data_IF_715740452993
#
_entry.id   IF_715740452993
#
_cell.length_a   1.000
_cell.length_b   1.000
_cell.length_c   1.000
_cell.angle_alpha   90.00
_cell.angle_beta   90.00
_cell.angle_gamma   90.00
#
_symmetry.space_group_name_H-M   'P 1'
#
loop_
_entity.id
_entity.type
_entity.pdbx_description
1 polymer ?
#
# COMPACT_ATOMS: atom_id res chain seq x y z
N UNK A 1 21.13 17.49 -11.56
CA UNK A 1 21.91 16.08 -10.65
C UNK A 1 21.37 14.75 -11.18
N UNK A 2 21.44 13.69 -12.03
CA UNK A 2 20.98 12.88 -12.05
C UNK A 2 21.26 11.81 -10.72
N UNK A 3 20.02 11.08 -10.02
CA UNK A 3 20.02 10.29 -9.23
C UNK A 3 19.71 9.33 -9.74
N UNK A 4 19.52 8.86 -10.96
CA UNK A 4 19.46 7.31 -11.94
C UNK A 4 19.68 7.60 -12.99
N UNK A 5 20.05 5.92 -13.37
CA UNK A 5 20.88 5.84 -14.91
C UNK A 5 19.56 4.33 -14.86
N UNK A 6 19.51 4.18 -16.20
CA UNK A 6 18.58 2.44 -16.92
C UNK A 6 19.57 1.70 -17.91
N UNK A 7 19.54 0.99 -17.49
CA UNK A 7 20.32 0.03 -18.84
C UNK A 7 19.13 -1.08 -19.52
N UNK A 8 18.28 -0.36 -20.19
CA UNK A 8 17.36 -1.02 -21.29
C UNK A 8 17.88 -2.30 -21.71
N UNK A 9 17.27 -3.48 -21.13
CA UNK A 9 17.55 -4.52 -22.16
C UNK A 9 18.81 -5.66 -22.12
N UNK A 10 19.63 -4.67 -22.15
CA UNK A 10 21.34 -5.15 -21.84
C UNK A 10 22.40 -4.04 -21.21
N UNK A 11 23.51 -4.22 -21.50
CA UNK A 11 24.46 -4.01 -20.66
C UNK A 11 24.69 -3.67 -19.33
N UNK A 12 24.23 -4.98 -19.01
CA UNK A 12 24.66 -5.85 -17.56
C UNK A 12 24.57 -7.23 -17.08
N UNK A 13 25.19 -7.73 -16.57
CA UNK A 13 25.07 -9.29 -16.46
C UNK A 13 25.12 -9.55 -14.74
N UNK A 14 24.74 -10.63 -14.44
CA UNK A 14 24.45 -10.43 -12.32
C UNK A 14 25.21 -12.03 -12.63
N UNK A 15 26.49 -12.17 -11.96
CA UNK A 15 26.97 -13.92 -11.61
C UNK A 15 27.30 -13.50 -10.34
N UNK A 16 26.24 -14.61 -9.29
CA UNK A 16 26.35 -14.49 -8.07
C UNK A 16 25.95 -13.13 -7.36
N UNK A 17 26.69 -12.60 -6.47
CA UNK A 17 26.67 -11.23 -5.71
C UNK A 17 27.46 -10.23 -6.56
N UNK A 18 27.42 -10.08 -7.87
CA UNK A 18 27.64 -9.14 -8.44
C UNK A 18 27.14 -8.70 -9.56
N UNK A 19 27.28 -7.71 -9.76
CA UNK A 19 26.46 -7.29 -11.06
C UNK A 19 28.02 -6.41 -11.76
N UNK A 20 28.09 -7.14 -13.33
CA UNK A 20 28.96 -6.24 -14.21
C UNK A 20 28.05 -5.49 -15.27
N UNK A 21 28.47 -4.40 -15.36
CA UNK A 21 27.62 -2.91 -15.93
C UNK A 21 28.34 -2.31 -16.87
N UNK A 22 28.44 -2.22 -18.48
CA UNK A 22 28.72 -1.31 -19.51
C UNK A 22 29.48 0.01 -18.77
N UNK A 23 30.80 0.08 -19.14
CA UNK A 23 31.67 0.82 -19.01
C UNK A 23 31.55 1.28 -17.43
N UNK A 24 31.43 0.46 -16.60
CA UNK A 24 31.69 0.29 -15.01
C UNK A 24 32.24 -0.53 -15.12
N UNK A 25 32.40 -2.08 -14.93
CA UNK A 25 32.74 -2.96 -14.85
C UNK A 25 32.03 -3.92 -13.65
N UNK A 26 32.69 -4.56 -12.90
CA UNK A 26 32.04 -5.24 -12.32
C UNK A 26 31.97 -4.84 -10.53
N UNK A 27 30.66 -4.82 -10.13
CA UNK A 27 30.47 -4.27 -8.57
C UNK A 27 29.76 -4.96 -8.15
N UNK A 28 29.95 -5.35 -6.56
CA UNK A 28 29.56 -6.52 -5.65
C UNK A 28 28.51 -5.74 -5.33
N UNK A 29 27.14 -6.79 -5.54
CA UNK A 29 25.79 -6.11 -4.52
C UNK A 29 25.87 -7.12 -3.52
N UNK A 30 24.56 -6.63 -2.66
CA UNK A 30 24.30 -7.64 -1.93
C UNK A 30 22.68 -8.24 -1.93
N UNK A 31 22.98 -9.01 -2.79
CA UNK A 31 21.79 -9.39 -3.07
C UNK A 31 21.07 -9.66 -2.43
N UNK A 32 19.59 -9.31 -1.82
CA UNK A 32 18.83 -9.84 -0.78
C UNK A 32 17.55 -10.65 -1.27
N UNK A 33 17.44 -11.14 -2.50
CA UNK A 33 16.41 -12.11 -2.64
C UNK A 33 16.95 -12.52 -3.98
N UNK A 34 16.62 -13.93 -4.11
CA UNK A 34 17.19 -14.58 -5.47
C UNK A 34 15.87 -13.76 -6.94
N UNK A 35 16.70 -14.08 -7.86
CA UNK A 35 16.24 -13.33 -9.02
C UNK A 35 15.09 -14.68 -9.65
N UNK A 36 14.05 -14.34 -9.92
CA UNK A 36 12.93 -14.56 -10.60
C UNK A 36 12.69 -14.22 -11.90
N UNK A 37 12.48 -15.07 -12.79
CA UNK A 37 12.59 -14.86 -14.36
C UNK A 37 13.37 -13.98 -15.25
N UNK A 38 13.10 -13.84 -16.36
CA UNK A 38 13.79 -12.60 -17.01
C UNK A 38 14.44 -11.37 -16.35
N UNK A 39 15.04 -10.90 -16.57
CA UNK A 39 15.45 -9.41 -16.34
C UNK A 39 15.40 -8.71 -17.53
N UNK A 40 14.96 -7.47 -17.76
CA UNK A 40 14.87 -6.64 -18.79
C UNK A 40 15.20 -5.38 -18.62
N UNK A 41 15.37 -4.81 -17.32
CA UNK A 41 16.01 -3.38 -17.17
C UNK A 41 17.13 -4.06 -15.90
N UNK A 42 18.25 -3.04 -15.79
CA UNK A 42 18.62 -2.62 -14.75
C UNK A 42 18.85 -1.15 -14.62
N UNK A 43 17.96 -0.74 -13.40
CA UNK A 43 18.40 1.08 -12.98
C UNK A 43 19.37 1.26 -12.01
N UNK A 44 19.86 1.43 -12.06
CA UNK A 44 21.17 2.51 -10.74
C UNK A 44 20.79 3.18 -10.47
N UNK A 45 20.09 3.42 -9.13
CA UNK A 45 19.40 4.14 -8.51
C UNK A 45 20.01 4.87 -7.46
N UNK A 46 20.32 5.81 -6.81
CA UNK A 46 20.94 6.68 -5.37
C UNK A 46 19.75 7.77 -5.02
N UNK A 47 19.94 6.98 -3.58
CA UNK A 47 19.09 7.07 -2.57
C UNK A 47 19.40 7.31 -1.13
N UNK A 48 19.68 8.27 -0.30
CA UNK A 48 20.24 8.68 0.69
C UNK A 48 21.78 7.92 0.84
N UNK A 49 22.29 8.57 -0.21
CA UNK A 49 24.27 7.92 -0.08
C UNK A 49 24.33 6.65 -0.13
N UNK A 50 23.18 5.38 -0.54
CA UNK A 50 23.17 4.45 -1.21
C UNK A 50 23.15 4.51 -2.36
N UNK A 51 23.76 3.42 -3.59
CA UNK A 51 23.22 2.47 -4.77
C UNK A 51 22.72 1.91 -4.51
N UNK A 52 21.49 1.16 -5.14
CA UNK A 52 20.16 0.29 -5.40
C UNK A 52 20.87 0.17 -7.22
N UNK A 53 20.99 -1.21 -7.33
CA UNK A 53 20.66 -2.18 -8.72
C UNK A 53 18.97 -2.75 -8.54
N UNK A 54 18.40 -1.86 -8.74
CA UNK A 54 16.73 -2.27 -9.21
C UNK A 54 17.26 -3.18 -10.49
N UNK A 55 16.07 -4.64 -10.48
CA UNK A 55 16.26 -5.29 -11.77
C UNK A 55 14.41 -5.75 -11.42
N UNK A 56 14.29 -5.37 -12.98
CA UNK A 56 12.74 -5.33 -13.27
C UNK A 56 12.40 -6.62 -13.90
N UNK A 57 11.99 -7.66 -13.36
CA UNK A 57 12.33 -8.81 -14.01
C UNK A 57 10.52 -9.34 -14.50
N UNK A 58 10.69 -10.02 -15.46
CA UNK A 58 9.44 -10.61 -16.39
C UNK A 58 9.37 -11.87 -15.72
N UNK A 59 8.30 -12.42 -14.66
CA UNK A 59 8.25 -13.52 -13.99
C UNK A 59 6.67 -14.25 -14.56
N UNK A 60 6.49 -15.27 -14.86
CA UNK A 60 5.47 -16.06 -15.19
C UNK A 60 4.47 -16.41 -13.73
N UNK A 61 3.26 -15.77 -14.22
CA UNK A 61 2.00 -16.35 -12.53
C UNK A 61 2.73 -17.75 -12.16
N UNK A 62 2.29 -17.54 -11.19
CA UNK A 62 1.90 -19.00 -10.09
C UNK A 62 0.45 -19.27 -9.32
N UNK A 63 -0.08 -19.49 -10.14
CA UNK A 63 -1.56 -19.47 -9.38
C UNK A 63 -1.34 -20.70 -8.33
N UNK A 64 -2.49 -19.80 -7.09
CA UNK A 64 -2.65 -20.62 -5.48
C UNK A 64 -3.80 -22.08 -6.71
N UNK A 65 -3.87 -22.57 -5.83
CA UNK A 65 -4.96 -23.83 -5.53
C UNK A 65 -5.87 -22.63 -5.33
N UNK A 66 -7.55 -23.12 -6.06
CA UNK A 66 -8.91 -22.56 -5.88
C UNK A 66 -9.53 -22.54 -4.91
N UNK A 67 -9.83 -21.68 -4.06
CA UNK A 67 -10.70 -21.78 -2.88
C UNK A 67 -11.96 -21.03 -3.27
N UNK A 68 -13.21 -21.30 -2.43
CA UNK A 68 -14.41 -20.39 -2.24
C UNK A 68 -14.56 -19.15 -1.84
N UNK A 69 -13.37 -19.15 -0.50
CA UNK A 69 -13.61 -17.70 0.19
C UNK A 69 -13.81 -16.78 -0.57
N UNK A 70 -14.69 -15.32 -0.38
CA UNK A 70 -14.89 -14.27 -0.91
C UNK A 70 -14.89 -13.06 0.05
N UNK A 71 -14.00 -12.00 0.12
CA UNK A 71 -14.59 -11.01 1.35
C UNK A 71 -14.55 -9.50 0.57
N UNK A 72 -15.25 -8.51 1.00
CA UNK A 72 -15.30 -7.09 1.39
C UNK A 72 -14.50 -6.56 2.19
N UNK A 73 -13.76 -5.57 1.77
CA UNK A 73 -12.91 -4.81 2.28
C UNK A 73 -13.31 -3.12 2.42
N UNK A 74 -13.80 -3.19 3.98
CA UNK A 74 -14.01 -1.49 3.94
C UNK A 74 -12.69 -0.76 4.25
N UNK A 75 -12.03 0.37 4.09
CA UNK A 75 -10.95 0.89 4.11
C UNK A 75 -11.27 2.63 4.81
N UNK A 76 -10.99 2.21 6.56
CA UNK A 76 -11.28 3.44 7.36
C UNK A 76 -9.67 3.76 7.56
N UNK A 77 -9.94 4.67 9.20
CA UNK A 77 -8.97 5.52 9.26
C UNK A 77 -8.60 4.91 10.57
N UNK A 78 -9.43 4.19 11.27
CA UNK A 78 -9.40 3.52 12.67
C UNK A 78 -8.73 2.27 12.78
N UNK A 79 -9.28 1.38 11.70
CA UNK A 79 -8.91 0.41 11.28
C UNK A 79 -8.50 0.52 9.77
N UNK A 80 -7.56 -0.68 8.92
CA UNK A 80 -6.49 -0.13 7.94
C UNK A 80 -7.64 -0.94 7.22
N UNK A 81 -8.14 -1.74 7.56
CA UNK A 81 -9.51 -3.06 6.66
C UNK A 81 -10.06 -3.60 7.74
N UNK A 82 -11.49 -3.79 7.22
CA UNK A 82 -12.53 -4.46 7.84
C UNK A 82 -12.81 -5.06 7.06
N UNK A 83 -12.43 -6.68 7.30
CA UNK A 83 -12.85 -7.40 6.09
C UNK A 83 -14.81 -8.04 7.03
N UNK A 84 -16.03 -8.40 6.48
CA UNK A 84 -17.29 -8.62 5.79
C UNK A 84 -17.30 -9.92 7.18
N UNK A 85 -15.79 -10.28 7.15
CA UNK A 85 -15.93 -11.70 8.62
C UNK A 85 -15.72 -11.14 9.93
N UNK A 86 -15.66 -9.84 10.00
CA UNK A 86 -15.57 -9.02 11.11
C UNK A 86 -14.39 -8.63 12.18
N UNK A 87 -12.84 -9.53 11.45
CA UNK A 87 -11.73 -9.07 11.89
C UNK A 87 -11.09 -8.32 11.81
N UNK A 88 -10.77 -7.10 12.11
CA UNK A 88 -10.15 -5.57 11.84
C UNK A 88 -9.06 -5.73 11.67
N UNK A 89 -8.09 -5.44 10.78
CA UNK A 89 -6.63 -5.17 10.17
C UNK A 89 -6.79 -3.34 10.47
N UNK A 90 -5.27 -3.80 12.05
CA UNK A 90 -5.19 -2.09 12.47
C UNK A 90 -4.27 -1.23 11.52
N UNK A 91 -4.45 -0.06 11.77
CA UNK A 91 -3.49 0.84 11.06
C UNK A 91 -2.81 1.05 11.90
N UNK A 92 -1.19 1.09 11.71
CA UNK A 92 0.08 1.12 12.64
C UNK A 92 0.30 2.19 13.05
N UNK A 93 -0.31 3.71 12.31
CA UNK A 93 0.17 4.51 12.51
C UNK A 93 1.76 5.14 12.69
N UNK A 94 2.38 4.38 11.57
CA UNK A 94 3.98 4.84 11.95
C UNK A 94 4.17 6.00 11.64
N UNK A 95 3.71 7.19 10.80
CA UNK A 95 4.03 8.55 10.71
C UNK A 95 3.52 9.46 11.82
N UNK A 96 2.59 8.90 12.08
CA UNK A 96 1.87 9.70 13.66
C UNK A 96 3.24 9.71 14.79
N UNK A 97 3.80 7.93 14.70
CA UNK A 97 4.82 7.96 16.19
C UNK A 97 5.93 8.18 15.69
N UNK A 98 6.32 8.61 14.42
CA UNK A 98 7.20 9.26 14.01
C UNK A 98 7.48 10.82 13.96
N UNK A 99 6.26 11.38 14.25
CA UNK A 99 5.45 12.78 13.88
C UNK A 99 6.88 14.12 14.58
N UNK A 100 7.21 13.37 16.47
CA UNK A 100 7.90 13.97 16.71
C UNK A 100 9.32 14.67 16.40
N UNK A 101 9.80 13.44 16.12
CA UNK A 101 11.48 13.56 15.35
C UNK A 101 11.18 13.91 14.14
N UNK A 102 10.45 13.55 13.39
CA UNK A 102 10.43 14.45 12.12
C UNK A 102 10.28 16.17 12.17
N UNK A 103 9.22 16.46 13.03
CA UNK A 103 9.29 17.42 13.25
C UNK A 103 10.41 18.23 14.15
N UNK A 104 10.92 17.32 15.00
CA UNK A 104 13.16 18.14 15.34
C UNK A 104 13.77 18.13 14.53
N UNK A 105 13.82 17.04 13.28
CA UNK A 105 14.90 17.15 12.35
C UNK A 105 14.49 18.02 11.22
N UNK A 106 12.84 18.53 11.18
CA UNK A 106 12.72 19.84 9.81
C UNK A 106 13.03 20.84 10.59
N UNK A 107 12.78 20.77 11.73
CA UNK A 107 13.33 22.57 12.22
C UNK A 107 14.84 22.25 12.60
N UNK A 108 15.80 21.50 12.74
CA UNK A 108 16.93 21.01 12.26
C UNK A 108 17.67 22.15 10.95
N UNK A 109 16.34 21.70 10.56
CA UNK A 109 17.10 21.63 8.71
C UNK A 109 16.63 23.28 8.71
N UNK A 110 16.01 23.86 8.88
CA UNK A 110 15.33 25.15 8.71
C UNK A 110 16.22 26.39 9.57
N UNK A 111 16.65 25.85 10.43
CA UNK A 111 17.84 26.59 11.12
C UNK A 111 19.08 26.88 11.12
N UNK A 112 19.77 26.30 9.65
CA UNK A 112 20.39 25.85 9.71
C UNK A 112 20.74 26.65 7.90
N UNK A 113 21.72 27.48 7.84
CA UNK A 113 22.42 28.46 6.36
C UNK A 113 22.01 27.16 5.31
N UNK A 114 21.61 27.81 4.56
CA UNK A 114 21.34 27.46 3.19
C UNK A 114 22.79 26.85 2.04
N UNK A 115 23.07 26.15 1.42
CA UNK A 115 24.52 25.30 1.00
C UNK A 115 25.46 24.98 2.20
N UNK A 116 25.28 24.82 3.36
CA UNK A 116 26.16 24.74 4.10
C UNK A 116 26.11 23.19 4.34
N UNK A 117 27.54 22.83 4.98
CA UNK A 117 27.67 21.26 5.28
C UNK A 117 27.41 20.91 6.20
N UNK A 118 26.80 21.88 7.24
CA UNK A 118 25.77 21.26 8.54
C UNK A 118 24.52 21.67 7.89
N UNK A 119 23.59 21.81 6.88
CA UNK A 119 22.56 21.94 6.80
C UNK A 119 22.42 20.31 5.88
N UNK A 120 23.33 20.28 5.19
CA UNK A 120 23.18 19.16 3.89
C UNK A 120 23.36 18.03 5.26
N UNK A 121 24.31 17.73 6.42
CA UNK A 121 24.27 16.62 6.82
C UNK A 121 22.60 16.30 7.78
N UNK A 122 21.88 17.45 8.02
CA UNK A 122 20.23 17.40 8.82
C UNK A 122 19.51 17.29 7.58
N UNK A 123 19.40 17.52 6.46
CA UNK A 123 18.49 16.83 5.38
C UNK A 123 18.70 15.10 5.29
N UNK A 124 20.24 15.10 4.80
CA UNK A 124 20.52 13.33 5.20
C UNK A 124 19.94 12.96 6.22
N UNK A 125 19.94 13.62 7.33
CA UNK A 125 18.87 12.82 8.59
C UNK A 125 17.81 12.76 8.29
N UNK A 126 17.37 14.06 8.04
CA UNK A 126 15.54 13.70 7.75
C UNK A 126 15.33 12.83 6.52
N UNK A 127 16.22 12.89 5.33
CA UNK A 127 15.29 12.17 4.44
C UNK A 127 15.59 10.43 4.95
N UNK A 128 16.71 10.27 5.74
CA UNK A 128 16.77 8.54 6.38
C UNK A 128 15.79 8.44 7.06
N UNK A 129 14.71 9.37 7.79
CA UNK A 129 13.95 9.20 8.95
C UNK A 129 12.40 8.97 8.21
N UNK A 130 12.49 9.85 7.28
CA UNK A 130 11.64 9.87 5.49
C UNK A 130 11.72 8.17 5.20
N UNK A 131 12.65 7.84 4.67
CA UNK A 131 12.60 6.26 4.21
C UNK A 131 12.25 5.37 5.25
N UNK A 132 12.61 5.67 6.24
CA UNK A 132 12.51 4.59 7.87
C UNK A 132 11.02 4.61 7.87
N UNK A 133 10.70 5.50 7.60
CA UNK A 133 8.64 5.55 8.22
C UNK A 133 8.20 5.07 6.58
N UNK A 134 8.60 5.60 5.74
CA UNK A 134 7.61 4.86 4.15
C UNK A 134 8.14 3.02 3.96
N UNK A 135 9.27 2.34 4.93
CA UNK A 135 9.37 1.21 4.64
C UNK A 135 8.56 0.60 5.61
N UNK A 136 8.55 0.99 7.09
CA UNK A 136 7.31 0.61 7.43
C UNK A 136 6.23 0.10 7.06
N UNK A 137 5.65 1.54 6.46
CA UNK A 137 4.17 1.15 6.33
C UNK A 137 4.38 0.13 4.53
N UNK A 138 5.62 0.35 3.51
CA UNK A 138 5.58 -0.76 3.26
C UNK A 138 5.85 -1.94 3.42
N UNK A 139 5.93 -2.36 4.37
CA UNK A 139 6.64 -3.60 5.23
C UNK A 139 4.99 -4.32 5.29
N UNK A 140 4.31 -3.12 6.36
CA UNK A 140 2.63 -3.58 6.63
C UNK A 140 2.02 -3.92 5.56
N UNK A 141 1.99 -3.10 4.15
CA UNK A 141 1.15 -3.19 3.36
C UNK A 141 1.31 -4.90 2.59
N UNK A 142 2.73 -5.03 2.85
CA UNK A 142 2.94 -6.42 1.93
C UNK A 142 2.92 -7.23 2.48
N UNK A 143 2.81 -7.21 3.96
CA UNK A 143 2.13 -8.07 5.09
C UNK A 143 0.64 -8.51 4.91
N UNK A 144 0.24 -7.24 5.11
CA UNK A 144 -1.71 -7.46 4.87
C UNK A 144 -2.23 -7.66 3.21
N UNK A 145 -1.67 -7.43 1.90
CA UNK A 145 -1.82 -7.68 1.00
C UNK A 145 -1.30 -9.20 0.48
N UNK A 146 -0.45 -9.66 1.49
CA UNK A 146 0.06 -11.40 1.60
C UNK A 146 -1.20 -12.22 2.01
N UNK A 147 -1.49 -11.64 3.12
CA UNK A 147 -2.26 -12.15 4.07
C UNK A 147 -4.00 -12.77 3.53
N UNK A 148 -4.37 -11.58 3.03
CA UNK A 148 -5.43 -11.41 1.87
C UNK A 148 -5.31 -12.44 0.95
N UNK A 149 -4.94 -11.78 0.08
CA UNK A 149 -4.52 -13.05 -1.38
C UNK A 149 -4.31 -14.48 -1.15
N UNK A 150 -3.77 -14.58 0.46
CA UNK A 150 -3.64 -16.20 0.66
C UNK A 150 -5.12 -16.85 1.01
N UNK A 151 -5.91 -15.76 2.12
CA UNK A 151 -7.43 -16.29 1.96
C UNK A 151 -8.02 -16.38 1.78
N UNK A 152 -8.46 -15.70 0.65
CA UNK A 152 -9.36 -14.93 -0.24
C UNK A 152 -9.35 -15.44 -2.17
N UNK A 153 -10.25 -16.00 -2.44
CA UNK A 153 -10.27 -15.82 -3.80
C UNK A 153 -10.78 -14.96 -4.66
N UNK A 154 -11.70 -14.15 -3.98
CA UNK A 154 -12.41 -12.71 -4.30
C UNK A 154 -12.15 -11.43 -3.37
N UNK A 155 -11.13 -10.46 -3.70
CA UNK A 155 -10.98 -9.58 -2.57
C UNK A 155 -11.71 -8.43 -3.54
N UNK A 156 -13.12 -8.00 -2.78
CA UNK A 156 -13.67 -6.87 -3.41
C UNK A 156 -13.23 -5.00 -2.16
N UNK A 157 -12.55 -4.25 -3.02
CA UNK A 157 -12.30 -2.69 -2.02
C UNK A 157 -13.65 -1.63 -2.72
N UNK A 158 -13.73 -0.76 -2.23
CA UNK A 158 -14.06 0.68 -2.46
C UNK A 158 -13.23 0.87 -3.18
N UNK A 159 -13.46 1.88 -4.56
CA UNK A 159 -12.67 2.88 -5.36
C UNK A 159 -12.82 4.25 -5.11
N UNK A 160 -12.37 4.57 -3.78
CA UNK A 160 -11.45 5.54 -3.13
C UNK A 160 -11.19 6.71 -4.22
N UNK A 161 -11.30 7.73 -4.23
CA UNK A 161 -10.44 8.86 -4.76
C UNK A 161 -9.90 9.37 -3.82
N UNK A 162 -8.75 8.75 -3.36
CA UNK A 162 -7.35 8.75 -2.24
C UNK A 162 -7.08 10.25 -2.98
N UNK A 163 -6.77 10.75 -3.90
CA UNK A 163 -5.70 12.04 -4.05
C UNK A 163 -6.93 13.18 -4.03
N UNK A 164 -8.22 12.89 -4.25
CA UNK A 164 -9.04 14.06 -3.85
C UNK A 164 -9.30 14.02 -2.07
N UNK A 165 -9.05 12.70 -1.74
CA UNK A 165 -9.71 12.86 -0.23
C UNK A 165 -7.91 14.00 0.74
N UNK A 166 -7.07 13.73 -0.64
CA UNK A 166 -5.85 13.94 0.70
C UNK A 166 -6.11 15.60 0.32
N UNK A 167 -7.03 16.18 -0.49
CA UNK A 167 -6.64 17.49 -0.22
C UNK A 167 -7.42 17.83 1.01
N UNK A 168 -7.93 17.57 1.33
CA UNK A 168 -8.51 17.78 2.65
C UNK A 168 -7.40 17.31 3.69
N UNK A 169 -6.79 18.86 4.20
CA UNK A 169 -6.18 19.03 4.95
C UNK A 169 -6.12 18.22 6.79
N UNK A 170 -6.93 18.06 7.06
CA UNK A 170 -7.23 17.57 8.36
C UNK A 170 -7.25 16.11 8.51
N UNK A 171 -7.31 15.60 7.42
CA UNK A 171 -7.71 14.02 6.72
C UNK A 171 -6.43 13.40 6.17
N UNK A 172 -5.85 14.23 5.61
CA UNK A 172 -4.31 13.85 4.50
C UNK A 172 -3.35 13.29 5.23
N UNK A 173 -2.77 13.31 6.70
CA UNK A 173 -2.34 13.08 7.50
C UNK A 173 -2.64 11.78 7.61
N UNK A 174 -3.60 11.36 8.34
CA UNK A 174 -4.18 10.08 8.26
C UNK A 174 -4.30 9.23 6.90
N UNK A 175 -4.74 9.67 6.11
CA UNK A 175 -5.36 9.20 5.07
C UNK A 175 -3.77 8.26 4.16
N UNK A 176 -2.82 9.40 4.28
CA UNK A 176 -1.51 9.26 3.70
C UNK A 176 -0.87 8.13 4.79
N UNK A 177 -0.97 8.06 6.11
CA UNK A 177 -0.35 6.89 6.93
C UNK A 177 -1.39 5.96 6.80
N UNK A 178 -2.39 5.63 6.49
CA UNK A 178 -3.32 4.37 6.42
C UNK A 178 -2.39 3.58 4.83
N UNK A 179 -2.26 4.80 4.03
CA UNK A 179 -1.36 3.74 2.50
C UNK A 179 -2.80 3.19 2.10
N UNK A 180 -3.42 3.42 1.88
CA UNK A 180 -5.33 2.47 0.78
C UNK A 180 -4.69 2.14 -0.18
N UNK A 181 -3.94 3.22 -1.12
CA UNK A 181 -3.64 2.97 -2.50
C UNK A 181 -2.72 1.96 -2.75
N UNK A 182 -1.91 2.34 -1.72
CA UNK A 182 -0.45 1.11 -1.68
C UNK A 182 -0.90 0.04 -1.30
N UNK A 183 -1.82 -0.17 -0.37
CA UNK A 183 -2.86 -1.54 -0.21
C UNK A 183 -3.12 -2.57 -1.13
N UNK A 184 -3.88 -1.78 -1.98
CA UNK A 184 -5.07 -2.16 -3.05
C UNK A 184 -3.94 -2.00 -4.00
N UNK A 185 -3.08 -1.48 -4.56
CA UNK A 185 -2.08 -2.01 -5.34
C UNK A 185 -1.22 -3.06 -5.18
N UNK A 186 -0.83 -3.22 -4.00
CA UNK A 186 -0.28 -4.55 -3.64
C UNK A 186 -1.21 -5.46 -3.76
N UNK A 187 -2.14 -5.83 -3.11
CA UNK A 187 -3.38 -7.08 -3.11
C UNK A 187 -3.52 -7.10 -4.98
N UNK A 188 -3.45 -6.06 -5.47
CA UNK A 188 -4.16 -5.90 -6.71
C UNK A 188 -2.82 -6.87 -7.92
N UNK A 189 -1.71 -6.59 -8.16
CA UNK A 189 -0.37 -7.68 -8.25
C UNK A 189 -0.57 -8.87 -7.89
N UNK A 190 -0.43 -8.65 -6.70
CA UNK A 190 0.04 -10.37 -6.00
C UNK A 190 -1.50 -10.93 -6.10
N UNK A 191 -2.35 -10.57 -6.16
CA UNK A 191 -3.86 -11.59 -6.91
C UNK A 191 -3.68 -11.84 -7.66
N UNK A 192 -3.25 -11.50 -9.02
CA UNK A 192 -3.03 -11.64 -10.14
C UNK A 192 -2.15 -12.39 -10.26
N UNK A 193 -0.91 -12.20 -9.92
CA UNK A 193 -0.08 -13.04 -9.82
C UNK A 193 -0.43 -15.05 -9.40
N UNK A 194 -1.17 -14.53 -8.41
CA UNK A 194 -1.07 -15.67 -7.48
C UNK A 194 -2.76 -16.46 -8.39
N UNK A 195 -3.57 -16.00 -9.61
CA UNK A 195 -4.61 -16.20 -9.71
C UNK A 195 -6.45 -15.89 -9.00
N UNK A 196 -5.59 -15.09 -8.02
CA UNK A 196 -7.34 -14.44 -7.25
C UNK A 196 -7.69 -13.50 -8.14
N UNK A 197 -8.96 -12.59 -7.74
CA UNK A 197 -9.66 -11.60 -8.57
C UNK A 197 -9.42 -10.77 -7.70
N UNK A 198 -9.40 -9.56 -8.02
CA UNK A 198 -9.91 -7.75 -6.96
C UNK A 198 -10.67 -7.46 -7.87
N UNK A 199 -11.92 -6.97 -7.27
CA UNK A 199 -12.73 -5.97 -7.32
C UNK A 199 -12.57 -4.42 -7.02
N UNK A 200 -12.57 -3.53 -7.49
CA UNK A 200 -13.00 -1.85 -6.99
C UNK A 200 -14.73 -1.71 -7.17
N UNK A 201 -15.22 -1.54 -6.48
CA UNK A 201 -16.51 -0.67 -6.48
C UNK A 201 -16.91 0.57 -6.07
N UNK A 202 -18.35 1.14 -7.15
CA UNK A 202 -18.39 2.60 -6.34
C UNK A 202 -18.95 2.53 -4.61
N UNK A 203 -18.08 3.30 -4.16
CA UNK A 203 -18.48 3.31 -2.41
C UNK A 203 -19.65 4.32 -2.34
N UNK A 204 -20.84 4.62 -3.04
CA UNK A 204 -21.93 5.30 -3.17
C UNK A 204 -22.79 4.31 -2.22
N UNK A 205 -23.21 4.90 -0.86
CA UNK A 205 -23.83 4.70 -0.26
C UNK A 205 -23.80 2.88 0.52
N UNK A 206 -22.45 2.69 0.15
CA UNK A 206 -21.80 1.63 0.51
C UNK A 206 -22.09 1.28 2.33
N UNK A 207 -21.89 2.11 3.06
CA UNK A 207 -22.14 2.46 4.87
C UNK A 207 -23.48 2.69 5.14
N UNK A 208 -24.13 3.67 4.20
CA UNK A 208 -25.30 3.65 4.95
C UNK A 208 -26.64 2.68 4.73
N UNK A 209 -26.69 2.11 3.14
CA UNK A 209 -27.75 0.97 2.40
C UNK A 209 -27.29 0.02 3.47
N UNK A 210 -28.45 -0.82 3.71
CA UNK A 210 -28.44 -2.12 4.89
C UNK A 210 -28.35 -3.69 4.26
N UNK A 211 -27.33 -3.69 4.09
CA UNK A 211 -26.56 -5.22 3.79
C UNK A 211 -27.51 -6.09 3.93
N UNK A 212 -28.47 -6.14 4.66
CA UNK A 212 -29.64 -7.27 4.56
C UNK A 212 -31.22 -6.71 3.90
N UNK A 213 -31.52 -5.63 3.86
CA UNK A 213 -32.96 -5.09 3.21
C UNK A 213 -32.58 -4.33 1.65
N UNK A 214 -31.53 -3.82 1.60
CA UNK A 214 -31.31 -2.51 0.95
C UNK A 214 -31.64 -1.45 1.01
N UNK A 215 -32.29 -0.90 2.34
CA UNK A 215 -32.80 0.59 2.88
C UNK A 215 -31.82 1.11 3.09
N UNK A 216 -32.01 2.49 2.32
CA UNK A 216 -31.14 3.57 2.71
C UNK A 216 -30.98 4.23 4.63
N UNK A 217 -30.34 4.16 5.67
CA UNK A 217 -29.98 4.19 6.77
C UNK A 217 -28.97 5.80 6.95
N UNK A 218 -29.67 6.69 7.25
CA UNK A 218 -28.73 8.14 6.97
C UNK A 218 -28.01 7.61 8.43
N UNK A 219 -26.90 7.81 8.14
CA UNK A 219 -25.94 8.11 9.51
C UNK A 219 -25.04 9.26 9.61
N UNK A 220 -24.54 10.02 10.71
CA UNK A 220 -23.16 10.50 10.64
C UNK A 220 -21.95 9.39 10.53
N UNK A 221 -20.71 10.32 10.82
CA UNK A 221 -19.91 10.04 10.49
C UNK A 221 -19.60 9.07 12.28
N UNK A 222 -19.53 9.67 13.14
CA UNK A 222 -20.14 9.06 14.27
C UNK A 222 -21.16 8.22 14.73
N UNK A 223 -22.04 7.70 13.89
CA UNK A 223 -22.41 6.58 14.48
C UNK A 223 -21.86 5.03 13.99
N UNK A 224 -21.42 4.49 14.92
CA UNK A 224 -20.70 3.24 14.15
C UNK A 224 -21.29 2.33 14.18
N UNK A 225 -22.35 2.05 14.92
CA UNK A 225 -23.57 0.88 14.77
C UNK A 225 -24.68 1.28 13.14
N UNK A 226 -24.75 0.58 13.01
CA UNK A 226 -25.78 0.31 11.81
C UNK A 226 -26.86 -0.56 12.26
N UNK A 227 -27.97 0.07 12.65
CA UNK A 227 -29.56 0.02 12.51
C UNK A 227 -31.06 -0.06 11.55
N UNK A 228 -30.96 -0.90 11.19
CA UNK A 228 -31.86 -1.03 10.22
C UNK A 228 -33.81 -1.43 10.97
N UNK A 229 -34.56 -0.88 10.01
CA UNK A 229 -36.14 -0.87 10.45
C UNK A 229 -36.31 -1.94 10.13
N UNK A 230 -35.36 -3.06 8.94
CA UNK A 230 -35.74 -4.62 8.85
C UNK A 230 -35.38 -5.43 10.56
N UNK A 231 -34.61 -4.63 11.27
CA UNK A 231 -34.00 -5.39 12.69
C UNK A 231 -32.52 -5.74 12.56
N UNK A 232 -32.21 -5.58 11.34
CA UNK A 232 -30.51 -6.10 11.01
C UNK A 232 -29.56 -4.87 12.46
N UNK A 233 -28.96 -5.13 12.97
CA UNK A 233 -28.20 -4.76 13.91
C UNK A 233 -26.52 -5.27 13.37
N UNK A 234 -25.51 -4.52 13.04
CA UNK A 234 -24.27 -4.54 13.00
C UNK A 234 -22.96 -3.42 13.16
N UNK A 235 -22.03 -3.72 13.13
CA UNK A 235 -20.76 -2.56 13.54
C UNK A 235 -21.13 -1.79 12.09
N UNK A 236 -21.10 -0.45 11.31
CA UNK A 236 -21.40 0.18 10.58
C UNK A 236 -20.24 -0.22 9.67
N UNK A 237 -19.02 -0.54 9.65
CA UNK A 237 -17.75 -0.62 8.86
C UNK A 237 -18.08 -2.33 8.29
N UNK A 238 -18.59 -3.06 9.37
CA UNK A 238 -18.99 -4.13 8.49
C UNK A 238 -20.03 -4.32 7.79
N UNK A 239 -20.74 -3.69 8.29
CA UNK A 239 -22.14 -3.91 6.88
C UNK A 239 -22.05 -3.08 5.35
N UNK A 240 -21.10 -2.61 5.62
CA UNK A 240 -20.47 -1.62 4.32
C UNK A 240 -19.46 -3.04 3.31
N UNK A 241 -18.47 -3.53 4.79
CA UNK A 241 -17.94 -4.48 4.01
C UNK A 241 -18.56 -5.80 3.08
N UNK A 242 -19.75 -5.72 4.06
CA UNK A 242 -20.44 -6.92 3.41
C UNK A 242 -21.75 -6.16 2.02
N UNK A 243 -21.69 -5.02 2.26
CA UNK A 243 -22.27 -4.25 1.00
C UNK A 243 -21.47 -4.25 -0.49
N UNK A 244 -20.01 -4.40 -0.31
CA UNK A 244 -18.59 -3.77 -0.97
C UNK A 244 -18.75 -5.38 -1.47
N UNK A 245 -18.71 -6.02 -0.91
CA UNK A 245 -18.87 -7.39 -1.23
C UNK A 245 -20.04 -7.86 -2.55
N UNK A 246 -21.32 -7.67 -1.70
CA UNK A 246 -22.71 -8.08 -2.83
C UNK A 246 -22.68 -7.14 -4.38
N UNK A 247 -22.00 -5.77 -4.09
CA UNK A 247 -21.69 -5.05 -5.07
C UNK A 247 -20.49 -5.86 -6.34
N UNK A 248 -19.62 -6.25 -5.49
CA UNK A 248 -18.60 -7.01 -6.39
C UNK A 248 -19.51 -8.44 -6.71
N UNK A 249 -19.69 -9.13 -6.39
CA UNK A 249 -20.29 -10.54 -6.84
C UNK A 249 -21.39 -10.48 -8.26
N UNK A 250 -22.37 -8.93 -7.92
CA UNK A 250 -22.49 -8.59 -9.23
C UNK A 250 -22.23 -7.92 -10.47
N UNK A 251 -20.68 -7.37 -10.35
CA UNK A 251 -20.41 -6.87 -11.27
C UNK A 251 -19.43 -8.19 -11.73
N UNK A 252 -19.08 -9.29 -11.36
CA UNK A 252 -18.27 -10.44 -11.60
C UNK A 252 -19.46 -11.75 -12.56
N UNK A 253 -20.80 -11.63 -11.98
CA UNK A 253 -21.69 -12.70 -12.50
C UNK A 253 -22.17 -12.26 -13.69
#
# INVERSE_FOLDING_TARGET
RYDSFTYPQGGYTIHGNKVKLSKIGEVKIKLHRELQGKIKTCTIITKNGNYYACLSCEVEPNPLPVINTKVGIDLGLKHLTIPSEGEPIDSPEYLRQSENQLKKYQRAVSKKKKGSNRRRKAVHQLAKLHEHVANQRKDHAHKVSRKLVNQYQLIAFEDLNVSGMVKDHHLAKSIVDAGWHQLVQFVTYKAESAGRQVVQVNPYNTSQQCSNCGEIVKKTLSERTHQCSCGYVADRDVNAAINILNLALKNVS
#
